data_IF_989159647049
#
_entry.id   IF_989159647049
#
_cell.length_a   1.000
_cell.length_b   1.000
_cell.length_c   1.000
_cell.angle_alpha   90.00
_cell.angle_beta   90.00
_cell.angle_gamma   90.00
#
_symmetry.space_group_name_H-M   'P 1'
#
loop_
_entity.id
_entity.type
_entity.pdbx_description
1 polymer ?
#
# COMPACT_ATOMS: atom_id res chain seq x y z
N UNK A 1 6.35 -9.30 -10.75
CA UNK A 1 4.43 -9.41 -11.05
C UNK A 1 3.29 -9.17 -11.58
N UNK A 2 2.85 -9.75 -11.67
CA UNK A 2 1.36 -9.52 -12.91
C UNK A 2 0.21 -9.08 -12.00
N UNK A 3 -0.72 -8.50 -12.31
CA UNK A 3 -1.91 -7.31 -11.96
C UNK A 3 -2.62 -8.20 -10.93
N UNK A 4 -3.03 -8.92 -11.18
CA UNK A 4 -3.60 -10.36 -10.37
C UNK A 4 -2.68 -10.79 -8.96
N UNK A 5 -0.90 -11.04 -9.18
CA UNK A 5 -0.42 -11.34 -7.64
C UNK A 5 -0.16 -10.40 -6.97
N UNK A 6 -0.33 -8.60 -7.89
CA UNK A 6 -0.12 -7.43 -7.09
C UNK A 6 -0.92 -6.85 -6.12
N UNK A 7 -2.46 -7.23 -6.89
CA UNK A 7 -3.88 -7.31 -5.93
C UNK A 7 -3.93 -8.61 -4.50
N UNK A 8 -3.30 -9.98 -4.97
CA UNK A 8 -3.58 -10.53 -3.91
C UNK A 8 -2.34 -10.26 -2.71
N UNK A 9 -1.42 -10.19 -2.99
CA UNK A 9 -0.49 -9.24 -2.29
C UNK A 9 -1.15 -7.54 -1.39
N UNK A 10 -1.43 -7.18 -2.10
CA UNK A 10 -2.08 -5.97 -1.44
C UNK A 10 -3.16 -5.88 -0.30
N UNK A 11 -3.96 -6.88 -1.13
CA UNK A 11 -5.40 -7.47 0.43
C UNK A 11 -4.76 -8.52 1.52
N UNK A 12 -3.42 -9.00 1.10
CA UNK A 12 -2.97 -10.07 2.31
C UNK A 12 -2.73 -9.07 3.58
N UNK A 13 -1.89 -8.23 2.45
CA UNK A 13 -1.02 -6.89 3.23
C UNK A 13 -1.87 -5.88 4.10
N UNK A 14 -3.03 -5.75 3.43
CA UNK A 14 -3.84 -4.91 4.01
C UNK A 14 -4.72 -5.60 5.66
N UNK A 15 -4.72 -7.41 5.31
CA UNK A 15 -5.17 -7.57 6.26
C UNK A 15 -3.87 -7.88 7.55
N UNK A 16 -2.55 -8.36 7.11
CA UNK A 16 -1.74 -8.27 7.95
C UNK A 16 -1.08 -7.21 8.57
N UNK A 17 -1.55 -6.01 8.23
CA UNK A 17 -0.93 -4.43 8.44
C UNK A 17 -1.91 -4.27 9.83
N UNK A 18 -2.99 -4.80 10.37
CA UNK A 18 -3.43 -4.49 11.66
C UNK A 18 -2.63 -5.18 12.59
N UNK A 19 -2.10 -6.46 12.67
CA UNK A 19 -1.43 -6.97 13.04
C UNK A 19 0.36 -6.80 13.67
N UNK A 20 0.60 -5.50 12.90
CA UNK A 20 1.93 -4.88 13.62
C UNK A 20 2.26 -4.28 14.65
N UNK A 21 3.34 -3.75 15.28
CA UNK A 21 3.51 -3.04 16.60
C UNK A 21 4.92 -2.53 15.93
N UNK A 22 5.00 -1.69 17.12
CA UNK A 22 6.22 -0.92 17.48
C UNK A 22 7.94 -2.24 16.78
N UNK A 23 7.57 -3.23 17.05
CA UNK A 23 8.77 -3.84 17.04
C UNK A 23 8.52 -5.14 15.82
N UNK A 24 7.46 -5.22 14.87
CA UNK A 24 7.17 -5.90 13.86
C UNK A 24 7.19 -4.78 12.53
N UNK A 25 6.65 -3.34 12.48
CA UNK A 25 6.11 -2.52 11.57
C UNK A 25 7.57 -2.03 10.86
N UNK A 26 8.49 -1.66 11.26
CA UNK A 26 9.55 -1.38 10.33
C UNK A 26 9.45 -2.66 9.80
N UNK A 27 9.95 -3.74 9.80
CA UNK A 27 10.71 -5.10 9.39
C UNK A 27 9.84 -5.37 8.16
N UNK A 28 8.05 -4.94 8.61
CA UNK A 28 7.41 -5.74 7.29
C UNK A 28 6.62 -4.41 6.16
N UNK A 29 6.94 -3.64 6.58
CA UNK A 29 6.52 -2.12 5.97
C UNK A 29 7.92 -1.78 4.82
N UNK A 30 9.45 -1.99 5.40
CA UNK A 30 10.05 -1.94 4.38
C UNK A 30 9.69 -2.35 3.10
N UNK A 31 9.70 -3.86 2.97
CA UNK A 31 9.38 -4.97 2.10
C UNK A 31 8.24 -4.67 1.10
N UNK A 32 7.11 -4.09 2.08
CA UNK A 32 6.06 -3.56 1.49
C UNK A 32 6.07 -2.41 0.02
N UNK A 33 6.69 -1.22 0.96
CA UNK A 33 7.16 -0.36 0.11
C UNK A 33 7.78 -0.23 -1.50
N UNK A 34 8.66 -1.15 -0.97
CA UNK A 34 10.06 -1.59 -2.27
C UNK A 34 9.03 -2.28 -3.00
N UNK A 35 8.11 -3.33 -2.79
CA UNK A 35 7.48 -4.08 -3.55
C UNK A 35 6.29 -2.93 -4.65
N UNK A 36 5.59 -1.46 -3.93
CA UNK A 36 4.91 -0.58 -3.88
C UNK A 36 5.58 0.19 -5.22
N UNK A 37 7.00 0.34 -5.12
CA UNK A 37 7.27 1.59 -5.50
C UNK A 37 7.62 1.15 -6.73
N UNK A 38 8.49 -0.08 -7.43
CA UNK A 38 8.85 -1.17 -7.94
C UNK A 38 7.69 -1.68 -9.27
N UNK A 39 6.73 -2.17 -8.34
CA UNK A 39 5.89 -3.12 -8.74
C UNK A 39 4.97 -2.05 -9.22
N UNK A 40 4.31 -1.47 -8.08
CA UNK A 40 2.79 -0.49 -8.12
C UNK A 40 3.16 0.35 -9.19
N UNK A 41 4.36 1.49 -9.41
CA UNK A 41 4.61 2.21 -10.44
C UNK A 41 4.38 1.88 -11.96
N UNK A 42 5.21 0.09 -12.58
CA UNK A 42 5.19 -0.33 -13.24
C UNK A 42 3.67 -0.85 -13.76
N UNK A 43 3.23 -1.32 -12.99
CA UNK A 43 1.31 -1.91 -12.74
C UNK A 43 0.60 -0.70 -12.91
N UNK A 44 0.83 0.52 -12.51
CA UNK A 44 0.28 1.82 -12.89
C UNK A 44 0.24 2.31 -14.10
N UNK A 45 1.24 2.11 -14.92
CA UNK A 45 1.41 2.56 -16.07
C UNK A 45 1.34 1.55 -17.00
N UNK A 46 1.22 0.62 -16.88
CA UNK A 46 0.65 -1.14 -17.38
C UNK A 46 -0.70 -0.74 -17.82
N UNK A 47 -1.41 -0.82 -16.93
CA UNK A 47 -2.84 -0.50 -16.59
C UNK A 47 -3.54 0.67 -16.30
N UNK A 48 -2.73 1.88 -16.13
CA UNK A 48 -3.77 2.90 -16.18
C UNK A 48 -4.36 3.32 -14.67
N UNK A 49 -3.92 2.52 -13.74
CA UNK A 49 -4.76 2.43 -12.28
C UNK A 49 -5.11 3.67 -11.83
N UNK A 50 -4.62 4.83 -12.46
CA UNK A 50 -4.71 5.69 -11.26
C UNK A 50 -4.03 5.81 -9.83
N UNK A 51 -3.29 5.13 -9.66
CA UNK A 51 -2.79 4.98 -8.48
C UNK A 51 -1.57 6.05 -7.94
N UNK A 52 -0.89 6.61 -8.56
CA UNK A 52 0.22 7.34 -8.23
C UNK A 52 0.11 8.21 -7.77
N UNK A 53 -1.10 8.74 -6.67
CA UNK A 53 -1.32 9.68 -5.45
C UNK A 53 -0.93 8.81 -4.29
N UNK A 54 -1.34 7.50 -4.18
CA UNK A 54 -1.25 6.48 -3.57
C UNK A 54 0.38 6.13 -3.08
N UNK A 55 0.73 5.96 -4.07
CA UNK A 55 2.58 5.28 -4.74
C UNK A 55 3.61 6.73 -4.24
N UNK A 56 2.73 8.00 -4.58
CA UNK A 56 3.80 9.06 -4.00
C UNK A 56 3.96 9.43 -2.86
N UNK A 57 2.24 9.04 -1.74
CA UNK A 57 2.62 9.49 -0.65
C UNK A 57 3.13 8.19 0.25
N UNK A 58 2.81 6.61 -0.24
CA UNK A 58 3.93 5.66 0.90
C UNK A 58 5.37 6.09 0.61
N UNK A 59 5.38 6.78 -0.70
CA UNK A 59 7.47 7.28 -0.80
C UNK A 59 7.76 8.09 -0.02
N UNK A 60 6.84 9.00 0.47
CA UNK A 60 7.65 10.21 1.27
C UNK A 60 6.93 9.27 2.30
N UNK A 61 6.60 8.78 3.13
CA UNK A 61 6.16 8.69 4.65
C UNK A 61 6.91 7.69 4.47
N UNK A 62 7.78 6.87 4.50
CA UNK A 62 8.87 6.13 3.88
C UNK A 62 9.92 6.73 4.27
N UNK A 63 10.59 8.43 3.90
CA UNK A 63 11.70 9.07 4.19
C UNK A 63 11.47 10.35 5.31
N UNK A 64 10.44 10.30 5.85
CA UNK A 64 10.30 11.03 6.90
C UNK A 64 10.09 10.88 8.05
N UNK A 65 8.56 10.11 8.10
CA UNK A 65 8.56 9.38 9.14
C UNK A 65 8.89 7.83 10.05
N UNK A 66 9.04 7.11 8.74
CA UNK A 66 10.10 5.91 9.56
C UNK A 66 11.05 5.72 10.16
N UNK A 67 11.36 6.33 11.58
CA UNK A 67 12.28 5.87 12.42
C UNK A 67 12.15 5.29 13.80
N UNK A 68 12.98 4.66 14.33
CA UNK A 68 13.05 3.76 15.66
C UNK A 68 12.94 4.30 17.09
N UNK A 69 12.18 5.78 16.87
CA UNK A 69 11.90 5.95 17.94
C UNK A 69 10.59 6.39 18.37
N UNK A 70 9.74 6.33 17.52
CA UNK A 70 8.07 6.96 17.17
C UNK A 70 7.98 5.85 18.83
N UNK A 71 6.40 6.42 18.89
CA UNK A 71 5.55 6.54 20.03
C UNK A 71 4.88 5.95 19.16
N UNK A 72 3.67 4.96 19.86
CA UNK A 72 3.35 3.91 19.94
C UNK A 72 2.05 4.43 19.37
N UNK A 73 1.54 5.62 19.62
CA UNK A 73 0.07 6.31 19.14
C UNK A 73 0.84 6.56 17.72
N UNK A 74 2.16 7.22 16.97
CA UNK A 74 2.46 7.24 16.05
C UNK A 74 2.66 6.01 14.99
N UNK A 75 2.97 5.18 15.70
CA UNK A 75 3.12 4.09 14.86
C UNK A 75 1.74 3.31 14.64
N UNK A 76 0.94 3.51 15.32
CA UNK A 76 -0.26 3.22 15.12
C UNK A 76 -1.45 4.15 13.71
N UNK A 77 -0.69 5.20 13.99
CA UNK A 77 -1.57 6.38 13.02
C UNK A 77 -0.55 5.92 11.74
N UNK A 78 0.47 5.56 11.55
CA UNK A 78 1.28 5.35 10.51
C UNK A 78 0.99 4.03 9.58
N UNK A 79 0.54 3.39 10.90
CA UNK A 79 -0.33 1.71 10.55
C UNK A 79 -1.68 1.94 9.74
N UNK A 80 -2.25 3.06 10.04
CA UNK A 80 -3.90 2.98 9.90
C UNK A 80 -3.94 3.94 8.59
N UNK A 81 -3.01 5.01 8.19
CA UNK A 81 -2.87 5.70 7.35
C UNK A 81 -2.29 4.66 6.23
N UNK A 82 -1.11 4.11 6.65
CA UNK A 82 -0.78 3.14 5.20
C UNK A 82 -1.59 2.15 5.21
N UNK A 83 -2.80 1.35 5.85
CA UNK A 83 -3.78 0.72 5.48
C UNK A 83 -4.40 1.75 4.87
N UNK A 84 -4.93 2.66 4.62
CA UNK A 84 -6.29 3.51 4.29
C UNK A 84 -5.68 3.36 2.60
N UNK A 85 -4.12 3.80 2.50
CA UNK A 85 -3.76 4.13 1.15
C UNK A 85 -4.03 2.59 0.55
N UNK A 86 -3.56 1.61 1.38
CA UNK A 86 -3.25 0.43 0.37
C UNK A 86 -4.99 -0.35 0.33
N UNK A 87 -6.14 -0.10 0.90
CA UNK A 87 -7.17 -0.32 0.32
C UNK A 87 -8.26 0.86 -0.61
N UNK A 88 -7.28 1.70 -0.80
CA UNK A 88 -7.83 2.74 -2.16
C UNK A 88 -7.39 2.20 -2.80
N UNK A 89 -6.00 1.78 -2.92
CA UNK A 89 -5.29 0.96 -4.14
C UNK A 89 -5.71 0.13 -4.81
N UNK A 90 -6.10 -0.76 -3.36
CA UNK A 90 -7.15 -2.28 -3.82
C UNK A 90 -8.27 -1.87 -4.60
N UNK A 91 -9.05 -0.93 -3.79
CA UNK A 91 -10.39 -0.49 -4.53
C UNK A 91 -10.54 0.03 -5.90
N UNK A 92 -9.37 0.40 -6.23
CA UNK A 92 -8.63 1.61 -7.79
C UNK A 92 -8.65 -0.21 -8.67
N UNK A 93 -7.80 -1.05 -8.61
CA UNK A 93 -7.39 -2.02 -9.18
C UNK A 93 -8.26 -3.14 -9.45
N UNK A 94 -9.74 -3.23 -8.00
CA UNK A 94 -10.90 -3.70 -8.63
C UNK A 94 -11.78 -3.37 -9.24
N UNK A 95 -11.92 -2.09 -9.67
CA UNK A 95 -12.61 -1.36 -10.29
C UNK A 95 -12.47 -0.89 -11.82
N UNK A 96 -10.99 -1.26 -12.40
CA UNK A 96 -10.79 -1.52 -13.15
C UNK A 96 -10.60 -2.66 -13.95
N UNK A 97 -10.39 -3.96 -13.34
CA UNK A 97 -10.67 -4.92 -13.34
C UNK A 97 -12.41 -5.69 -13.64
N UNK A 98 -13.45 -5.46 -13.07
CA UNK A 98 -14.90 -5.01 -13.29
C UNK A 98 -15.26 -4.09 -14.72
N UNK A 99 -15.40 -4.57 -15.80
CA UNK A 99 -16.17 -3.31 -16.74
C UNK A 99 -17.11 -2.55 -16.41
N UNK A 100 -16.92 -1.59 -16.30
CA UNK A 100 -18.68 -1.20 -15.94
C UNK A 100 -19.83 -1.96 -16.34
N UNK A 101 -20.44 -2.65 -15.64
CA UNK A 101 -22.31 -3.01 -16.16
C UNK A 101 -22.29 -1.78 -16.49
N UNK A 102 -22.38 -2.00 -17.65
CA UNK A 102 -23.81 -0.78 -18.51
C UNK A 102 -25.19 -1.26 -17.64
N UNK A 103 -25.80 0.00 -17.93
CA UNK A 103 -27.25 -0.33 -17.50
C UNK A 103 -27.87 -0.42 -18.98
#
# INVERSE_FOLDING_TARGET
MILEEFLKQLKRVSTDIEELNKRTYHAYLDPLFKMIAYDGDRLNRKHDLMITPYLQYISTTKRDDFRDDLSKTEVEEIIDSVKTDIDCMIFRIEQKESPPAHP
#
